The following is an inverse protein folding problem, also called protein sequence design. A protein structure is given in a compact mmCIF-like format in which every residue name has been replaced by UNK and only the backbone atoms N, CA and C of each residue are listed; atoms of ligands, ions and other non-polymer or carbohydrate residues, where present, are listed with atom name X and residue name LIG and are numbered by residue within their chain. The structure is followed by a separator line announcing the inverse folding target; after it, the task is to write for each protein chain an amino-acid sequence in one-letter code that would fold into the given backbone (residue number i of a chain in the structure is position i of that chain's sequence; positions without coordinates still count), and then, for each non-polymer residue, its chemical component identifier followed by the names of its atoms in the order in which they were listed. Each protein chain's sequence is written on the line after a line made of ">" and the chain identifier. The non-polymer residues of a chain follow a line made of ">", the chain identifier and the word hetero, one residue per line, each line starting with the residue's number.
data_IF_830936135745
#
_entry.id   IF_830936135745
#
_cell.length_a   1.000
_cell.length_b   1.000
_cell.length_c   1.000
_cell.angle_alpha   90.00
_cell.angle_beta   90.00
_cell.angle_gamma   90.00
#
_symmetry.space_group_name_H-M   'P 1'
#
loop_
_entity.id
_entity.type
_entity.pdbx_description
1 polymer ?
#
# COMPACT_ATOMS: atom_id res chain seq x y z
N UNK A 1 49.02 -3.07 27.59
CA UNK A 1 48.40 -3.65 26.24
C UNK A 1 46.59 -3.78 27.25
N UNK A 2 46.03 -2.42 26.78
CA UNK A 2 44.57 -2.28 27.21
C UNK A 2 43.17 -1.50 26.41
N UNK A 3 42.25 -2.37 26.46
CA UNK A 3 41.02 -1.45 25.88
C UNK A 3 40.97 -2.06 24.46
N UNK A 4 40.56 -2.74 24.12
CA UNK A 4 40.19 -3.49 22.58
C UNK A 4 38.54 -3.66 22.91
N UNK A 5 38.75 -5.06 23.84
CA UNK A 5 37.62 -5.76 23.71
C UNK A 5 36.22 -4.95 24.39
N UNK A 6 35.82 -3.30 25.12
CA UNK A 6 35.17 -2.96 25.37
C UNK A 6 34.59 -2.18 24.04
N UNK A 7 35.24 -2.25 23.03
CA UNK A 7 34.49 -0.64 22.13
C UNK A 7 33.72 -2.38 20.80
N UNK A 8 34.30 -3.33 20.52
CA UNK A 8 33.53 -4.56 19.80
C UNK A 8 33.08 -5.16 21.14
N UNK A 9 32.76 -4.89 22.00
CA UNK A 9 31.18 -5.27 22.80
C UNK A 9 29.98 -4.23 23.05
N UNK A 10 30.64 -3.15 22.90
CA UNK A 10 29.65 -1.86 22.74
C UNK A 10 28.94 -1.95 21.07
N UNK A 11 29.73 -2.31 20.18
CA UNK A 11 29.78 -2.31 18.83
C UNK A 11 28.46 -3.46 18.91
N UNK A 12 28.39 -4.81 19.40
CA UNK A 12 27.97 -5.67 19.38
C UNK A 12 26.36 -5.54 19.63
N UNK A 13 26.50 -5.28 21.20
CA UNK A 13 25.24 -4.32 21.80
C UNK A 13 24.05 -3.43 21.03
N UNK A 14 25.06 -2.45 20.23
CA UNK A 14 24.09 -1.62 19.51
C UNK A 14 23.57 -2.29 18.54
N UNK A 15 24.53 -3.00 17.59
CA UNK A 15 24.11 -3.70 16.59
C UNK A 15 22.72 -4.55 17.01
N UNK A 16 22.70 -5.51 17.92
CA UNK A 16 21.69 -6.54 18.49
C UNK A 16 20.84 -5.43 19.06
N UNK A 17 20.92 -4.45 19.54
CA UNK A 17 19.80 -3.79 19.51
C UNK A 17 18.74 -3.07 18.66
N UNK A 18 19.79 -2.28 17.40
CA UNK A 18 19.26 -1.91 16.04
C UNK A 18 18.48 -3.41 15.14
N UNK A 19 19.05 -4.34 15.60
CA UNK A 19 18.50 -5.36 14.91
C UNK A 19 17.13 -5.94 15.29
N UNK A 20 16.72 -5.96 17.25
CA UNK A 20 16.05 -6.18 18.06
C UNK A 20 14.78 -5.01 17.06
N UNK A 21 15.41 -3.63 17.33
CA UNK A 21 14.28 -2.37 17.01
C UNK A 21 13.91 -2.61 15.71
N UNK A 22 14.73 -2.99 14.74
CA UNK A 22 14.25 -3.15 13.06
C UNK A 22 13.12 -4.30 12.88
N UNK A 23 13.14 -5.39 13.99
CA UNK A 23 12.42 -6.26 13.86
C UNK A 23 11.07 -6.08 14.54
N UNK A 24 11.11 -5.15 15.27
CA UNK A 24 9.78 -5.20 16.22
C UNK A 24 8.88 -3.77 15.37
N UNK A 25 9.73 -2.82 14.69
CA UNK A 25 9.48 -1.85 13.88
C UNK A 25 8.96 -2.33 12.50
N UNK A 26 10.12 -3.89 11.51
CA UNK A 26 8.97 -4.12 10.45
C UNK A 26 7.54 -5.32 11.41
N UNK A 27 8.11 -5.56 11.90
CA UNK A 27 6.68 -6.88 12.75
C UNK A 27 5.55 -6.13 13.11
N UNK A 28 5.71 -4.72 13.52
CA UNK A 28 4.11 -4.19 13.89
C UNK A 28 3.82 -3.02 12.94
N UNK A 29 4.71 -1.95 12.49
CA UNK A 29 4.37 -0.81 11.84
C UNK A 29 4.20 -0.89 10.90
N UNK A 30 5.43 -1.71 9.49
CA UNK A 30 5.84 -1.31 8.31
C UNK A 30 6.17 -2.43 7.91
N UNK A 31 5.77 -3.08 6.47
CA UNK A 31 5.84 -4.09 5.95
C UNK A 31 6.23 -3.37 4.40
N UNK A 32 7.53 -4.00 3.86
CA UNK A 32 7.55 -4.07 2.41
C UNK A 32 6.37 -5.19 1.66
N UNK A 33 6.17 -4.42 0.55
CA UNK A 33 5.62 -5.30 -0.34
C UNK A 33 6.01 -5.20 -1.38
N UNK A 34 5.78 -6.69 -2.31
CA UNK A 34 6.16 -6.14 -4.06
C UNK A 34 4.94 -5.97 -4.60
N UNK A 35 4.49 -5.19 -5.38
CA UNK A 35 3.37 -5.09 -6.82
C UNK A 35 3.94 -6.52 -7.37
N UNK A 36 2.67 -7.00 -7.85
CA UNK A 36 2.50 -8.12 -8.46
C UNK A 36 1.79 -7.63 -9.29
N UNK A 37 1.81 -8.15 -10.67
CA UNK A 37 0.61 -7.74 -12.13
C UNK A 37 0.08 -6.14 -12.16
N UNK A 38 -0.70 -5.84 -12.96
CA UNK A 38 -1.05 -5.04 -13.35
C UNK A 38 -2.54 -4.43 -13.33
N UNK A 39 -3.16 -4.86 -12.37
CA UNK A 39 -4.15 -4.89 -12.00
C UNK A 39 -4.27 -3.25 -11.57
N UNK A 40 -3.30 -2.68 -10.62
CA UNK A 40 -2.98 -0.62 -10.18
C UNK A 40 -2.13 -0.07 -11.18
N UNK A 41 -1.99 -0.64 -12.29
CA UNK A 41 -1.04 0.11 -13.29
C UNK A 41 -1.06 1.46 -13.44
N UNK A 42 -2.68 1.98 -13.48
CA UNK A 42 -2.82 3.74 -13.43
C UNK A 42 -2.29 4.30 -12.16
N UNK A 43 -1.82 3.60 -10.87
CA UNK A 43 -0.85 4.26 -10.11
C UNK A 43 0.13 3.20 -9.41
N UNK A 44 -0.17 2.01 -9.78
CA UNK A 44 1.22 1.07 -9.00
C UNK A 44 1.71 0.09 -10.00
N UNK A 45 2.84 -0.17 -10.39
CA UNK A 45 3.46 -0.80 -11.89
C UNK A 45 3.98 -2.13 -11.27
N UNK A 46 3.76 -3.14 -12.08
CA UNK A 46 4.83 -4.31 -11.88
C UNK A 46 6.32 -4.51 -11.63
N UNK A 47 5.91 -5.08 -10.14
CA UNK A 47 7.18 -4.81 -9.60
C UNK A 47 7.58 -3.58 -8.58
N UNK A 48 6.60 -2.77 -8.58
CA UNK A 48 6.82 -1.32 -7.68
C UNK A 48 7.19 -2.03 -6.11
N UNK A 49 8.16 -1.53 -5.57
CA UNK A 49 8.25 -1.81 -3.99
C UNK A 49 7.69 -1.13 -3.13
N UNK A 50 6.76 -1.43 -2.32
CA UNK A 50 6.00 -0.34 -1.38
C UNK A 50 6.02 -0.41 0.23
N UNK A 51 5.88 0.65 0.87
CA UNK A 51 5.82 0.00 2.13
C UNK A 51 4.72 0.10 2.83
N UNK A 52 3.52 -0.80 3.60
CA UNK A 52 2.66 -0.89 3.69
C UNK A 52 2.48 -0.34 5.65
N UNK A 53 1.87 0.74 5.49
CA UNK A 53 1.73 1.21 6.74
C UNK A 53 0.85 0.43 7.21
N UNK A 54 0.87 -0.14 8.76
CA UNK A 54 0.23 -1.57 9.70
C UNK A 54 -0.99 -0.87 10.53
N UNK A 55 -0.17 0.48 11.14
CA UNK A 55 -0.77 1.47 12.19
C UNK A 55 -2.04 1.79 11.60
N UNK A 56 -2.21 2.32 10.27
CA UNK A 56 -3.65 2.85 9.65
C UNK A 56 -4.89 1.98 9.91
N UNK A 57 -4.08 0.62 10.01
CA UNK A 57 -5.32 -0.36 10.30
C UNK A 57 -5.49 -0.44 11.68
N UNK A 58 -5.30 -0.17 12.57
CA UNK A 58 -5.94 -0.61 14.14
C UNK A 58 -6.16 0.78 14.80
N UNK A 59 -5.92 1.95 13.90
CA UNK A 59 -5.81 3.38 14.18
C UNK A 59 -7.22 4.30 13.63
N UNK A 60 -7.12 3.82 12.59
CA UNK A 60 -8.09 4.53 11.57
C UNK A 60 -9.04 4.05 10.84
N UNK A 61 -10.38 4.97 10.33
CA UNK A 61 -11.06 3.85 9.66
C UNK A 61 -10.51 4.46 8.40
N UNK A 62 -11.25 3.26 7.23
CA UNK A 62 -10.53 2.95 6.06
C UNK A 62 -11.56 4.72 5.30
N UNK A 63 -10.96 5.45 4.41
CA UNK A 63 -11.48 6.26 4.03
C UNK A 63 -11.53 5.91 2.28
N UNK A 64 -12.40 6.72 1.52
CA UNK A 64 -12.64 6.37 0.08
C UNK A 64 -11.41 6.90 -0.68
N UNK A 65 -11.00 6.15 -1.54
CA UNK A 65 -10.00 6.61 -2.75
C UNK A 65 -8.75 5.71 -1.97
N UNK A 66 -8.85 5.31 -0.61
CA UNK A 66 -7.30 4.93 0.40
C UNK A 66 -7.25 3.81 -0.68
N UNK A 67 -5.43 3.18 -1.10
CA UNK A 67 -4.87 1.96 -1.89
C UNK A 67 -4.26 1.26 -0.41
N UNK A 68 -5.57 -0.10 -0.10
CA UNK A 68 -5.55 -0.80 0.90
C UNK A 68 -4.76 -2.19 0.61
N UNK A 69 -4.18 -3.43 1.31
CA UNK A 69 -3.99 -4.11 0.68
C UNK A 69 -4.50 -5.14 1.90
N UNK A 70 -5.62 -6.39 1.25
CA UNK A 70 -6.16 -7.08 2.13
C UNK A 70 -6.21 -8.66 1.68
N UNK A 71 -6.30 -9.30 2.34
CA UNK A 71 -6.08 -11.10 1.94
C UNK A 71 -7.25 -11.11 1.27
N UNK A 72 -6.97 -11.83 0.02
CA UNK A 72 -7.81 -11.69 -1.27
C UNK A 72 -8.49 -13.68 -0.73
N UNK A 73 -7.38 -14.54 -0.68
CA UNK A 73 -7.79 -16.26 -0.39
C UNK A 73 -6.66 -15.78 0.39
N UNK A 74 -6.54 -17.19 0.91
CA UNK A 74 -5.69 -17.78 2.26
C UNK A 74 -4.01 -17.89 1.85
N UNK A 75 -3.82 -17.44 0.32
CA UNK A 75 -2.88 -17.61 0.06
C UNK A 75 -2.01 -16.23 -0.47
N UNK A 76 -2.84 -15.34 -0.71
CA UNK A 76 -2.77 -14.12 -1.99
C UNK A 76 -3.23 -12.72 -1.06
N UNK A 77 -2.52 -11.73 -1.10
CA UNK A 77 -2.99 -10.35 -0.73
C UNK A 77 -3.06 -9.56 -1.86
N UNK A 78 -3.92 -9.06 -1.99
CA UNK A 78 -4.54 -7.98 -3.16
C UNK A 78 -4.31 -6.44 -2.76
N UNK A 79 -4.12 -5.51 -3.79
CA UNK A 79 -3.57 -4.14 -3.68
C UNK A 79 -4.97 -3.37 -4.54
N UNK A 80 -6.01 -2.77 -3.88
CA UNK A 80 -7.30 -2.45 -4.45
C UNK A 80 -7.26 -0.83 -4.02
N UNK A 81 -7.90 0.13 -4.54
CA UNK A 81 -8.02 1.18 -4.02
C UNK A 81 -9.60 1.24 -3.83
N UNK A 82 -9.85 2.07 -2.78
CA UNK A 82 -11.25 1.79 -1.91
C UNK A 82 -12.22 2.81 -2.60
N UNK A 83 -13.76 2.12 -3.30
CA UNK A 83 -14.60 3.43 -4.12
C UNK A 83 -15.64 3.92 -3.43
N UNK A 84 -15.93 2.37 -2.56
CA UNK A 84 -17.63 2.67 -1.73
C UNK A 84 -16.79 2.43 -0.07
N UNK A 85 -17.47 2.95 1.01
CA UNK A 85 -17.62 2.82 2.14
C UNK A 85 -19.02 2.14 2.52
N UNK A 86 -19.51 1.42 3.89
CA UNK A 86 -20.29 0.76 4.29
C UNK A 86 -21.05 2.24 4.21
N UNK A 87 -22.97 1.54 3.54
CA UNK A 87 -23.85 2.56 3.72
C UNK A 87 -24.10 3.85 2.06
N UNK A 88 -22.80 3.20 0.77
CA UNK A 88 -22.05 4.13 -0.44
C UNK A 88 -23.22 3.29 -0.51
N UNK A 89 -24.04 4.04 -1.74
CA UNK A 89 -24.33 3.89 -3.44
C UNK A 89 -23.55 3.78 -4.11
N UNK A 90 -23.18 2.71 -4.97
CA UNK A 90 -22.28 3.10 -5.71
C UNK A 90 -22.84 2.89 -7.35
N UNK A 91 -22.22 4.09 -8.12
CA UNK A 91 -22.67 3.31 -9.64
C UNK A 91 -21.86 4.04 -10.51
N UNK A 92 -21.87 3.43 -11.40
CA UNK A 92 -20.90 3.88 -13.06
C UNK A 92 -22.10 3.99 -13.88
N UNK A 93 -22.53 5.13 -14.88
CA UNK A 93 -22.64 6.03 -15.60
C UNK A 93 -21.91 6.13 -16.76
N UNK A 94 -21.38 5.60 -17.94
CA UNK A 94 -21.02 5.84 -19.52
C UNK A 94 -19.45 6.36 -19.09
N UNK A 95 -18.74 5.48 -17.81
CA UNK A 95 -16.84 5.53 -17.61
C UNK A 95 -17.01 7.24 -16.62
N UNK A 96 -18.13 7.14 -15.92
CA UNK A 96 -18.44 8.53 -14.70
C UNK A 96 -18.99 7.81 -13.06
N UNK A 97 -17.82 7.34 -12.54
CA UNK A 97 -18.65 7.55 -10.98
C UNK A 97 -19.17 8.29 -9.71
N UNK A 98 -20.03 7.53 -9.33
CA UNK A 98 -21.10 8.60 -8.73
C UNK A 98 -21.43 7.43 -7.70
N UNK A 99 -21.41 8.41 -6.35
CA UNK A 99 -21.34 7.95 -4.97
C UNK A 99 -22.47 8.84 -3.89
N UNK A 100 -23.59 7.89 -3.65
CA UNK A 100 -25.00 8.59 -3.66
C UNK A 100 -25.11 9.58 -4.00
N UNK A 101 -25.66 9.39 -5.48
CA UNK A 101 -25.63 9.92 -6.71
C UNK A 101 -24.65 11.42 -6.74
N UNK A 102 -24.03 11.42 -6.24
CA UNK A 102 -23.11 12.78 -6.08
C UNK A 102 -21.66 12.06 -7.40
N UNK A 103 -21.51 12.80 -8.39
CA UNK A 103 -20.44 12.47 -9.38
C UNK A 103 -18.70 12.29 -8.66
N UNK A 104 -18.04 11.83 -8.68
CA UNK A 104 -16.75 12.07 -8.36
C UNK A 104 -16.01 11.94 -9.49
N UNK A 105 -14.74 12.98 -9.86
CA UNK A 105 -13.51 12.29 -10.92
C UNK A 105 -12.57 11.67 -10.52
N UNK A 106 -11.52 10.57 -11.22
CA UNK A 106 -11.08 9.87 -10.97
C UNK A 106 -9.70 10.23 -11.82
N UNK A 107 -9.00 10.91 -11.46
CA UNK A 107 -8.04 11.61 -11.67
C UNK A 107 -6.67 10.59 -11.86
N UNK A 108 -6.84 9.43 -11.47
CA UNK A 108 -5.78 8.22 -10.99
C UNK A 108 -5.88 7.20 -12.08
N UNK A 109 -7.17 7.55 -12.82
CA UNK A 109 -7.29 6.55 -14.49
C UNK A 109 -7.05 7.80 -15.46
N UNK A 110 -6.64 8.99 -15.27
CA UNK A 110 -6.56 9.37 -16.63
C UNK A 110 -5.61 9.20 -17.44
N UNK A 111 -4.46 8.79 -17.27
CA UNK A 111 -3.60 8.38 -17.69
C UNK A 111 -3.60 7.18 -18.85
N UNK A 112 -4.61 6.28 -18.02
CA UNK A 112 -4.82 4.75 -18.55
C UNK A 112 -5.76 5.35 -19.35
N UNK A 113 -7.14 5.90 -19.04
CA UNK A 113 -7.76 6.47 -20.41
C UNK A 113 -7.70 7.44 -21.51
N UNK A 114 -6.72 8.03 -21.64
CA UNK A 114 -6.39 8.35 -22.62
C UNK A 114 -4.96 7.23 -23.72
N UNK A 115 -4.58 6.65 -22.84
CA UNK A 115 -3.35 5.07 -23.71
C UNK A 115 -4.77 4.47 -24.70
N UNK A 116 -6.04 4.27 -23.73
CA UNK A 116 -7.29 3.57 -24.43
C UNK A 116 -7.89 4.10 -25.89
N UNK A 117 -8.18 5.65 -25.87
CA UNK A 117 -8.56 6.11 -26.51
C UNK A 117 -7.84 6.85 -27.76
N UNK A 118 -6.59 6.75 -27.32
CA UNK A 118 -5.32 6.68 -28.27
C UNK A 118 -4.40 4.97 -28.77
N UNK A 119 -5.39 3.88 -28.48
CA UNK A 119 -4.80 2.89 -28.67
C UNK A 119 -5.58 1.96 -30.02
N UNK A 120 -5.40 0.85 -30.82
CA UNK A 120 -6.25 0.29 -31.51
C UNK A 120 -7.02 -0.83 -30.59
N UNK A 121 -8.24 -1.34 -30.87
CA UNK A 121 -9.09 -2.42 -29.40
C UNK A 121 -8.06 -3.67 -29.54
#
# INVERSE_FOLDING_TARGET
>A
MKKEKSSLWEWIKAILIAVVLAGVIRQFFFAPILVDGVSMASTLHDRDRMIVNKIGYHIGDPKRFDIIVFRATEDKDYIKRIIGLPGDEIEYRNDKLYVNGKAYEEPYLDKQKKQIADGPL
#
